data_IF_626221897002
#
_entry.id   IF_626221897002
#
_cell.length_a   1.000
_cell.length_b   1.000
_cell.length_c   1.000
_cell.angle_alpha   90.00
_cell.angle_beta   90.00
_cell.angle_gamma   90.00
#
_symmetry.space_group_name_H-M   'P 1'
#
loop_
_entity.id
_entity.type
_entity.pdbx_description
1 polymer ?
#
# COMPACT_ATOMS: atom_id res chain seq x y z
N UNK A 1 6.62 16.12 -7.71
CA UNK A 1 7.66 15.48 -7.57
C UNK A 1 6.76 13.65 -8.18
N UNK A 2 7.59 12.74 -7.92
CA UNK A 2 7.03 11.48 -8.32
C UNK A 2 6.96 10.45 -6.99
N UNK A 3 5.95 9.81 -6.73
CA UNK A 3 6.38 8.48 -5.99
C UNK A 3 6.92 7.59 -6.75
N UNK A 4 8.04 6.99 -6.69
CA UNK A 4 8.48 5.94 -7.50
C UNK A 4 8.77 4.58 -6.71
N UNK A 5 8.50 4.10 -5.50
CA UNK A 5 8.12 2.83 -5.12
C UNK A 5 7.21 2.97 -3.79
N UNK A 6 6.47 1.65 -3.81
CA UNK A 6 6.01 1.30 -2.41
C UNK A 6 6.32 -0.05 -2.25
N UNK A 7 6.70 -0.77 -1.20
CA UNK A 7 7.43 -1.58 -0.37
C UNK A 7 6.44 -1.49 0.69
N UNK A 8 4.93 -2.74 0.74
CA UNK A 8 4.15 -3.25 1.67
C UNK A 8 4.83 -4.27 2.36
N UNK A 9 4.07 -4.44 3.85
CA UNK A 9 4.89 -5.55 4.12
C UNK A 9 3.62 -6.08 5.11
N UNK A 10 3.19 -8.08 4.75
CA UNK A 10 2.41 -8.61 5.07
C UNK A 10 3.59 -9.47 6.47
N UNK A 11 3.20 -9.42 7.54
CA UNK A 11 3.69 -10.37 8.55
C UNK A 11 3.52 -11.49 8.41
N UNK A 12 4.70 -12.65 9.14
CA UNK A 12 3.97 -14.47 8.81
C UNK A 12 2.22 -13.96 9.81
N UNK A 13 1.33 -14.83 9.25
CA UNK A 13 -0.07 -15.11 9.69
C UNK A 13 -1.07 -14.24 9.29
N UNK A 14 -0.77 -13.53 7.95
CA UNK A 14 -2.01 -12.84 7.47
C UNK A 14 -2.31 -13.60 6.52
N UNK A 15 -2.15 -14.76 6.04
CA UNK A 15 -2.43 -15.28 4.91
C UNK A 15 -3.93 -15.32 4.46
N UNK A 16 -4.44 -14.37 3.40
CA UNK A 16 -5.95 -14.10 2.94
C UNK A 16 -6.59 -13.41 3.95
N UNK A 17 -5.81 -13.18 5.04
CA UNK A 17 -6.21 -12.31 6.46
C UNK A 17 -6.66 -10.74 6.53
N UNK A 18 -5.55 -10.51 6.00
CA UNK A 18 -5.47 -9.04 5.65
C UNK A 18 -4.85 -8.59 4.89
N UNK A 19 -6.49 -7.70 3.76
CA UNK A 19 -6.43 -7.21 2.62
C UNK A 19 -5.56 -5.42 2.60
N UNK A 20 -4.71 -5.19 1.74
CA UNK A 20 -4.82 -3.92 1.54
C UNK A 20 -5.19 -3.22 0.11
N UNK A 21 -4.85 -1.88 0.19
CA UNK A 21 -5.00 -0.72 -1.06
C UNK A 21 -4.23 0.27 -0.88
N UNK A 22 -3.22 0.64 -1.73
CA UNK A 22 -2.69 1.86 -1.23
C UNK A 22 -2.84 2.78 -2.49
N UNK A 23 -3.03 3.96 -2.25
CA UNK A 23 -3.31 4.92 -3.17
C UNK A 23 -3.13 6.49 -2.97
N UNK A 24 -3.37 7.04 -3.99
CA UNK A 24 -2.76 9.14 -3.48
C UNK A 24 -4.30 9.79 -4.86
N UNK A 25 -4.40 10.40 -3.89
CA UNK A 25 -6.04 10.76 -3.83
C UNK A 25 -7.25 9.97 -4.28
N UNK A 26 -7.16 10.04 -5.28
CA UNK A 26 -8.21 9.36 -6.53
C UNK A 26 -7.73 8.36 -7.15
N UNK A 27 -6.44 7.68 -7.13
CA UNK A 27 -5.87 6.62 -7.87
C UNK A 27 -5.37 5.52 -6.74
N UNK A 28 -6.16 4.43 -7.60
CA UNK A 28 -5.78 3.25 -6.67
C UNK A 28 -4.36 2.92 -7.62
N UNK A 29 -3.27 3.01 -6.61
CA UNK A 29 -1.77 2.53 -6.96
C UNK A 29 -1.21 1.19 -6.99
N UNK A 30 -1.72 0.92 -5.75
CA UNK A 30 -1.24 -0.62 -5.62
C UNK A 30 -3.01 -1.53 -5.37
N UNK A 31 -3.40 -2.60 -5.81
CA UNK A 31 -3.26 -3.40 -6.99
C UNK A 31 -3.13 -2.77 -8.37
N UNK A 32 -3.79 -1.13 -8.52
CA UNK A 32 -3.59 -0.61 -9.81
C UNK A 32 -5.20 -0.99 -10.06
N UNK A 33 -5.97 -1.46 -9.65
CA UNK A 33 -7.34 -1.71 -9.70
C UNK A 33 -8.48 -0.96 -8.59
N UNK A 34 -9.41 -0.31 -9.19
CA UNK A 34 -10.19 0.27 -7.83
C UNK A 34 -10.90 -0.86 -7.38
N UNK A 35 -11.57 -0.61 -5.72
CA UNK A 35 -12.08 -1.83 -5.14
C UNK A 35 -11.77 -2.71 -5.26
N UNK A 36 -10.17 -2.84 -5.15
CA UNK A 36 -9.43 -4.03 -5.24
C UNK A 36 -8.23 -4.33 -4.56
N UNK A 37 -8.24 -5.13 -3.74
CA UNK A 37 -7.58 -5.07 -2.58
C UNK A 37 -6.21 -6.61 -2.60
N UNK A 38 -5.00 -6.54 -1.86
CA UNK A 38 -4.51 -7.24 -2.15
C UNK A 38 -3.98 -7.84 -0.88
N UNK A 39 -4.04 -9.42 -0.77
CA UNK A 39 -3.28 -10.31 1.03
C UNK A 39 -2.21 -11.11 0.26
N UNK A 40 -1.55 -11.11 1.47
CA UNK A 40 -0.44 -11.77 1.57
C UNK A 40 -0.11 -12.22 2.29
N UNK A 41 0.79 -13.50 2.69
CA UNK A 41 1.75 -13.68 3.66
C UNK A 41 3.06 -13.63 3.81
N UNK A 42 4.00 -13.30 5.02
CA UNK A 42 5.05 -13.45 5.09
C UNK A 42 5.91 -12.66 3.83
N UNK A 43 5.95 -11.88 3.25
CA UNK A 43 6.14 -10.95 2.33
C UNK A 43 6.24 -9.53 1.87
N UNK A 44 7.06 -9.29 1.55
CA UNK A 44 7.58 -7.84 1.23
C UNK A 44 8.12 -7.30 0.10
N UNK A 45 7.02 -7.08 -0.88
CA UNK A 45 6.94 -6.68 -2.78
C UNK A 45 7.73 -5.49 -3.15
N UNK A 46 8.52 -5.24 -3.59
CA UNK A 46 8.91 -4.16 -4.03
C UNK A 46 8.23 -3.50 -5.17
N UNK A 47 7.41 -2.75 -5.20
CA UNK A 47 6.79 -2.48 -6.23
C UNK A 47 7.37 -0.85 -6.80
N UNK A 48 8.15 -1.26 -8.45
CA UNK A 48 7.82 0.30 -9.02
C UNK A 48 7.04 0.98 -9.22
N UNK A 49 6.89 2.54 -9.39
CA UNK A 49 5.52 2.87 -9.26
C UNK A 49 6.18 4.12 -10.34
N UNK A 50 5.13 4.87 -11.51
CA UNK A 50 5.34 6.46 -11.47
C UNK A 50 4.44 7.10 -11.32
N UNK A 51 3.51 7.48 -10.03
CA UNK A 51 2.39 8.37 -9.79
C UNK A 51 3.07 9.83 -9.50
N UNK A 52 2.84 10.90 -10.35
CA UNK A 52 2.82 12.36 -10.06
C UNK A 52 2.22 12.41 -8.95
N UNK A 53 2.59 13.39 -7.66
CA UNK A 53 2.67 13.95 -6.85
C UNK A 53 3.07 15.22 -6.20
N UNK A 54 2.38 16.14 -6.09
CA UNK A 54 2.28 17.80 -5.29
C UNK A 54 2.39 17.82 -3.97
N UNK A 55 3.33 18.81 -3.25
CA UNK A 55 3.40 19.37 -2.23
C UNK A 55 1.79 19.42 -1.16
N UNK A 56 1.18 18.47 -0.02
CA UNK A 56 -0.23 18.83 0.40
C UNK A 56 -1.07 17.95 -0.41
N UNK A 57 -0.39 16.71 -1.02
CA UNK A 57 -1.51 15.99 -1.26
C UNK A 57 -1.58 14.60 -0.86
N UNK A 58 -2.09 13.94 -0.03
CA UNK A 58 -2.62 12.74 0.31
C UNK A 58 -2.32 11.41 0.04
N UNK A 59 -1.33 10.46 0.44
CA UNK A 59 -0.92 8.86 0.26
C UNK A 59 -2.24 8.35 1.23
N UNK A 60 -2.97 7.43 0.84
CA UNK A 60 -3.63 6.72 1.42
C UNK A 60 -3.40 5.18 1.39
N UNK A 61 -3.38 4.63 2.45
CA UNK A 61 -3.58 2.82 2.58
C UNK A 61 -5.08 2.61 3.23
N UNK A 62 -5.95 1.90 2.61
CA UNK A 62 -6.71 1.16 3.14
C UNK A 62 -6.53 -0.33 3.47
N UNK A 63 -6.65 -1.01 5.06
CA UNK A 63 -6.46 -2.11 5.61
C UNK A 63 -8.06 -2.68 5.79
N UNK A 64 -8.09 -4.04 5.39
CA UNK A 64 -8.97 -4.88 5.92
C UNK A 64 -8.60 -5.58 6.68
N UNK A 65 -9.06 -5.75 8.14
CA UNK A 65 -8.50 -7.06 8.97
C UNK A 65 -9.96 -8.17 8.87
N UNK A 66 -9.93 -9.45 8.00
CA UNK A 66 -11.12 -10.08 7.84
C UNK A 66 -11.22 -11.20 9.03
N UNK A 67 -10.26 -11.12 9.69
CA UNK A 67 -9.87 -12.30 10.87
C UNK A 67 -10.77 -11.80 12.30
N UNK A 68 -10.88 -10.58 12.16
CA UNK A 68 -11.64 -10.04 13.55
C UNK A 68 -10.92 -10.35 14.80
N UNK A 69 -9.78 -11.15 15.12
CA UNK A 69 -9.59 -11.48 16.51
C UNK A 69 -7.81 -11.73 16.82
N UNK A 70 -6.91 -11.12 15.75
CA UNK A 70 -5.66 -11.27 15.97
C UNK A 70 -5.33 -9.47 15.21
N UNK A 71 -4.27 -9.14 16.29
CA UNK A 71 -3.68 -7.83 15.69
C UNK A 71 -2.62 -8.01 14.82
N UNK A 72 -2.51 -7.03 13.68
CA UNK A 72 -2.07 -7.07 12.72
C UNK A 72 -1.14 -5.94 12.43
N UNK A 73 0.10 -5.94 11.89
CA UNK A 73 0.77 -4.35 12.09
C UNK A 73 1.19 -4.76 10.04
N UNK A 74 0.52 -4.25 9.52
CA UNK A 74 0.62 -3.69 8.36
C UNK A 74 1.55 -2.50 8.45
N UNK A 75 2.90 -2.51 7.23
CA UNK A 75 3.76 -1.43 7.21
C UNK A 75 3.73 -1.33 5.64
N UNK A 76 4.07 -0.17 5.34
CA UNK A 76 3.77 0.70 3.45
C UNK A 76 4.62 1.41 3.58
N UNK A 77 6.02 1.17 3.34
CA UNK A 77 7.23 2.67 3.01
C UNK A 77 6.66 2.61 1.46
N UNK A 78 6.42 4.16 1.43
CA UNK A 78 6.05 4.92 -0.51
C UNK A 78 8.03 6.29 -0.11
N UNK A 79 8.02 5.52 -1.33
CA UNK A 79 9.57 6.36 -1.53
C UNK A 79 9.20 7.47 -2.37
N UNK A 80 9.10 8.84 -2.27
CA UNK A 80 8.79 10.40 -2.97
C UNK A 80 10.22 10.62 -3.54
N UNK A 81 10.34 11.29 -4.76
CA UNK A 81 11.68 12.27 -5.08
C UNK A 81 10.49 13.11 -5.67
N UNK A 82 11.56 14.18 -4.72
CA UNK A 82 11.08 16.04 -5.26
C UNK A 82 11.63 16.67 -6.20
N UNK A 83 11.36 17.64 -6.44
CA UNK A 83 11.85 18.31 -7.77
C UNK A 83 11.57 19.86 -6.90
N UNK A 84 12.34 20.64 -6.75
CA UNK A 84 12.61 21.98 -6.61
C UNK A 84 11.68 22.78 -7.18
#
# INVERSE_FOLDING_TARGET
GKIVQLIPHWPDGCDALVDIAIGHKDTWIYPHLVDNYVALNDTTPVLTVDEPITKGEQIWMIVRNADGRETHAITVTATVIGVE
#
